data_IF_407972157962
#
_entry.id   IF_407972157962
#
_cell.length_a   1.000
_cell.length_b   1.000
_cell.length_c   1.000
_cell.angle_alpha   90.00
_cell.angle_beta   90.00
_cell.angle_gamma   90.00
#
_symmetry.space_group_name_H-M   'P 1'
#
loop_
_entity.id
_entity.type
_entity.pdbx_description
1 polymer ?
#
# COMPACT_ATOMS: atom_id res chain seq x y z
N UNK A 1 56.38 -3.16 52.85
CA UNK A 1 55.20 -3.90 52.05
C UNK A 1 54.53 -2.57 51.54
N UNK A 2 54.81 -1.54 50.73
CA UNK A 2 53.89 -0.35 50.25
C UNK A 2 54.09 -0.41 48.78
N UNK A 3 55.21 -1.19 48.03
CA UNK A 3 55.62 -0.94 46.52
C UNK A 3 54.63 -2.03 45.72
N UNK A 4 54.01 -3.26 46.37
CA UNK A 4 53.64 -3.95 45.70
C UNK A 4 51.79 -3.49 45.38
N UNK A 5 51.32 -2.43 46.62
CA UNK A 5 49.62 -1.81 46.28
C UNK A 5 49.64 -1.18 45.13
N UNK A 6 50.94 -0.17 44.31
CA UNK A 6 50.81 0.34 43.70
C UNK A 6 50.65 0.10 42.40
N UNK A 7 51.58 -1.70 42.25
CA UNK A 7 51.41 -2.58 40.88
C UNK A 7 50.45 -2.70 40.73
N UNK A 8 49.61 -3.45 41.30
CA UNK A 8 47.80 -3.50 41.43
C UNK A 8 47.55 -2.84 40.96
N UNK A 9 47.22 -1.68 41.46
CA UNK A 9 46.51 -0.44 41.14
C UNK A 9 46.23 0.11 39.25
N UNK A 10 47.57 -0.50 39.21
CA UNK A 10 48.11 -0.17 37.92
C UNK A 10 47.84 -1.18 36.32
N UNK A 11 47.72 -2.69 37.07
CA UNK A 11 46.78 -3.63 36.19
C UNK A 11 45.51 -3.59 35.96
N UNK A 12 44.39 -2.76 36.52
CA UNK A 12 43.15 -3.10 37.34
C UNK A 12 42.90 -1.84 35.99
N UNK A 13 43.03 -0.51 35.74
CA UNK A 13 43.00 0.30 34.95
C UNK A 13 43.18 -0.09 33.57
N UNK A 14 43.72 -1.01 33.27
CA UNK A 14 43.84 -1.48 31.88
C UNK A 14 43.06 -2.51 31.26
N UNK A 15 41.82 -2.94 31.84
CA UNK A 15 40.85 -3.84 31.96
C UNK A 15 39.47 -2.96 31.63
N UNK A 16 39.80 -1.74 30.64
CA UNK A 16 37.75 -1.43 30.30
C UNK A 16 37.87 -1.85 29.06
N UNK A 17 36.98 -2.40 28.94
CA UNK A 17 36.06 -2.66 27.64
C UNK A 17 36.20 -1.80 26.85
N UNK A 18 36.87 -1.28 25.86
CA UNK A 18 36.97 -0.73 24.71
C UNK A 18 35.71 -1.02 23.76
N UNK A 19 34.16 -0.42 23.54
CA UNK A 19 33.64 -0.46 22.88
C UNK A 19 33.31 -0.17 21.00
N UNK A 20 33.97 -1.15 20.07
CA UNK A 20 34.66 -0.34 19.09
C UNK A 20 33.17 -0.47 18.27
N UNK A 21 32.34 0.41 18.41
CA UNK A 21 31.83 0.94 17.82
C UNK A 21 31.86 2.40 17.21
N UNK A 22 31.81 2.82 15.65
CA UNK A 22 31.78 4.12 15.70
C UNK A 22 30.78 5.13 15.28
N UNK A 23 30.58 5.79 16.13
CA UNK A 23 29.60 7.08 15.80
C UNK A 23 30.02 8.17 14.65
N UNK A 24 29.42 8.30 13.76
CA UNK A 24 29.65 9.72 12.84
C UNK A 24 28.38 10.37 13.41
N UNK A 25 29.01 12.09 13.83
CA UNK A 25 28.08 13.15 14.28
C UNK A 25 27.41 12.47 15.33
N UNK A 26 27.86 11.26 16.11
CA UNK A 26 26.76 11.24 17.14
C UNK A 26 27.62 10.51 18.43
N UNK A 27 27.17 10.79 19.51
CA UNK A 27 28.12 10.30 20.79
C UNK A 27 27.64 9.42 20.91
N UNK A 28 26.60 8.20 21.28
CA UNK A 28 26.02 7.06 21.41
C UNK A 28 25.35 6.19 20.71
N UNK A 29 26.26 6.07 19.82
CA UNK A 29 26.28 4.60 18.61
C UNK A 29 25.27 3.80 19.16
N UNK A 30 24.24 3.49 18.07
CA UNK A 30 23.67 1.99 18.78
C UNK A 30 23.60 1.26 17.84
N UNK A 31 24.69 0.91 17.21
CA UNK A 31 25.04 0.15 16.24
C UNK A 31 26.83 0.25 15.83
N UNK A 32 27.22 -0.86 15.04
CA UNK A 32 28.92 -1.18 14.92
C UNK A 32 28.97 0.50 14.32
N UNK A 33 28.75 0.93 13.41
CA UNK A 33 28.39 2.32 12.65
C UNK A 33 27.19 2.88 12.59
N UNK A 34 27.10 3.95 13.54
CA UNK A 34 26.04 4.46 13.74
C UNK A 34 26.54 6.25 12.80
N UNK A 35 25.11 6.47 11.77
CA UNK A 35 25.44 7.77 10.97
C UNK A 35 24.61 8.89 11.63
N UNK A 36 24.64 9.66 12.13
CA UNK A 36 23.40 10.81 12.32
C UNK A 36 23.53 12.04 11.38
N UNK A 37 22.64 12.39 10.63
CA UNK A 37 22.49 13.77 9.60
C UNK A 37 23.41 14.87 10.24
N UNK A 38 23.35 16.18 9.80
CA UNK A 38 23.50 17.34 10.56
C UNK A 38 23.14 18.06 10.97
N UNK A 39 21.63 17.60 10.68
CA UNK A 39 20.03 17.76 11.28
C UNK A 39 19.12 16.79 10.99
N UNK A 40 18.30 16.19 11.80
CA UNK A 40 17.31 15.51 11.19
C UNK A 40 16.09 16.43 11.01
N UNK A 41 15.85 17.74 10.79
CA UNK A 41 14.90 18.69 10.05
C UNK A 41 15.24 19.39 9.11
N UNK A 42 16.28 19.70 8.82
CA UNK A 42 16.90 20.14 7.82
C UNK A 42 18.22 19.96 7.59
N UNK A 43 18.34 18.13 6.83
CA UNK A 43 19.78 17.92 6.65
C UNK A 43 20.23 18.86 5.85
N UNK A 44 22.15 18.54 5.26
CA UNK A 44 22.34 19.21 4.10
C UNK A 44 22.68 18.30 3.13
N UNK A 45 23.09 18.84 1.79
CA UNK A 45 23.52 17.90 0.32
C UNK A 45 24.86 16.78 0.88
N UNK A 46 25.48 17.29 2.08
CA UNK A 46 26.66 16.59 2.58
C UNK A 46 26.44 14.94 3.05
N UNK A 47 24.77 15.19 4.00
CA UNK A 47 24.40 14.26 4.48
C UNK A 47 24.35 12.78 3.93
N UNK A 48 24.51 11.55 3.99
CA UNK A 48 25.12 10.42 3.26
C UNK A 48 25.94 9.93 3.27
N UNK A 49 26.47 8.59 2.47
CA UNK A 49 26.94 7.89 2.74
C UNK A 49 27.66 7.66 1.22
N UNK A 50 28.75 7.63 0.51
CA UNK A 50 29.19 7.10 -0.75
C UNK A 50 29.87 6.05 -0.49
N UNK A 51 29.54 5.06 -1.23
CA UNK A 51 29.95 3.95 -1.70
C UNK A 51 31.35 3.65 -2.78
N UNK A 52 31.73 2.90 -2.95
CA UNK A 52 32.80 2.38 -4.13
C UNK A 52 31.97 2.42 -5.21
N UNK A 53 32.60 3.36 -5.96
CA UNK A 53 31.73 4.13 -7.87
C UNK A 53 32.56 3.48 -8.81
N UNK A 54 32.18 2.21 -9.45
CA UNK A 54 32.93 1.90 -10.26
C UNK A 54 32.22 1.70 -11.54
N UNK A 55 33.01 1.44 -12.95
CA UNK A 55 32.52 2.06 -14.20
C UNK A 55 31.85 0.27 -14.77
N UNK A 56 33.27 -0.78 -14.07
CA UNK A 56 32.81 -2.14 -14.37
C UNK A 56 32.95 -2.97 -13.36
N UNK A 57 32.21 -4.04 -12.82
CA UNK A 57 32.29 -5.07 -12.20
C UNK A 57 33.43 -5.65 -12.01
N UNK A 58 34.09 -6.07 -10.54
CA UNK A 58 35.30 -6.69 -10.78
C UNK A 58 35.83 -8.04 -11.52
N UNK A 59 36.34 -8.09 -12.02
CA UNK A 59 37.03 -9.30 -12.73
C UNK A 59 37.13 -10.91 -11.38
N UNK A 60 37.48 -10.68 -10.35
CA UNK A 60 37.88 -11.70 -9.47
C UNK A 60 36.68 -11.30 -8.42
N UNK A 61 35.63 -12.12 -8.50
CA UNK A 61 34.83 -12.46 -7.26
C UNK A 61 34.90 -12.25 -6.00
N UNK A 62 34.53 -11.35 -5.03
CA UNK A 62 34.54 -10.75 -3.81
C UNK A 62 34.79 -12.02 -3.16
N UNK A 63 35.72 -12.13 -1.55
CA UNK A 63 35.77 -13.30 -1.24
C UNK A 63 34.53 -13.48 0.16
N UNK A 64 33.81 -11.82 0.08
CA UNK A 64 33.10 -11.65 1.28
C UNK A 64 31.38 -11.63 0.64
N UNK A 65 30.66 -11.88 1.20
CA UNK A 65 28.45 -11.54 1.01
C UNK A 65 28.62 -10.04 1.41
N UNK A 66 28.05 -9.52 0.45
CA UNK A 66 26.72 -8.31 0.79
C UNK A 66 28.56 -7.46 0.77
N UNK A 67 29.21 -7.24 -0.04
CA UNK A 67 29.81 -5.98 -0.62
C UNK A 67 28.98 -5.36 -1.49
N UNK A 68 28.99 -3.57 -1.35
CA UNK A 68 28.18 -3.24 -1.81
C UNK A 68 29.01 -2.10 -2.51
N UNK A 69 28.34 -1.70 -4.05
CA UNK A 69 29.10 -0.58 -4.70
C UNK A 69 27.76 0.12 -5.57
N UNK A 70 28.35 1.22 -5.85
CA UNK A 70 27.54 2.26 -7.24
C UNK A 70 28.44 1.31 -8.71
N UNK A 71 27.27 0.87 -9.38
CA UNK A 71 27.78 0.59 -10.82
C UNK A 71 27.42 1.87 -11.47
N UNK A 72 28.06 3.53 -12.06
CA UNK A 72 27.86 3.73 -13.28
C UNK A 72 28.81 3.66 -14.61
N UNK A 73 28.17 3.95 -15.78
CA UNK A 73 28.57 4.48 -16.99
C UNK A 73 29.00 2.93 -17.15
N UNK A 74 28.34 1.66 -17.07
CA UNK A 74 28.49 0.45 -17.90
C UNK A 74 27.74 0.21 -18.81
N UNK A 75 28.84 -0.21 -20.01
CA UNK A 75 27.90 -0.68 -21.06
C UNK A 75 27.45 -1.59 -21.18
N UNK A 76 26.82 -2.46 -20.64
CA UNK A 76 25.70 -3.26 -20.39
C UNK A 76 24.75 -3.29 -18.85
N UNK A 77 24.62 -3.09 -18.29
CA UNK A 77 24.54 -2.80 -16.73
C UNK A 77 24.39 -1.93 -16.98
N UNK A 78 22.53 -1.11 -16.41
CA UNK A 78 21.98 -0.17 -15.61
C UNK A 78 23.25 0.22 -14.40
N UNK A 79 22.74 1.96 -14.32
CA UNK A 79 23.71 2.25 -13.22
C UNK A 79 22.90 2.49 -11.93
N UNK A 80 23.40 1.66 -10.69
CA UNK A 80 22.92 1.85 -9.89
C UNK A 80 23.40 1.25 -8.43
N UNK A 81 22.88 0.63 -7.46
CA UNK A 81 23.49 -0.28 -6.69
C UNK A 81 23.56 -1.44 -6.50
N UNK A 82 24.57 -2.24 -6.17
CA UNK A 82 24.62 -3.56 -6.43
C UNK A 82 25.61 -4.35 -5.43
N UNK A 83 24.94 -5.59 -4.93
CA UNK A 83 25.79 -6.37 -3.73
C UNK A 83 26.25 -7.24 -4.29
N UNK A 84 27.32 -7.96 -3.38
CA UNK A 84 27.42 -9.56 -3.76
C UNK A 84 26.46 -9.93 -3.09
N UNK A 85 26.05 -10.93 -4.24
CA UNK A 85 25.18 -12.40 -3.21
C UNK A 85 25.87 -13.25 -2.71
N UNK A 86 27.17 -13.84 -3.14
CA UNK A 86 28.27 -14.79 -3.47
C UNK A 86 27.89 -15.69 -5.03
N UNK A 87 27.71 -15.22 -5.73
CA UNK A 87 27.49 -15.99 -6.98
C UNK A 87 27.39 -15.44 -7.92
N UNK A 88 26.73 -13.67 -7.90
CA UNK A 88 26.79 -12.26 -8.94
C UNK A 88 26.33 -11.40 -8.17
N UNK A 89 26.77 -9.88 -8.98
CA UNK A 89 26.08 -9.29 -8.45
C UNK A 89 25.12 -8.86 -8.76
N UNK A 90 24.37 -8.65 -7.40
CA UNK A 90 22.87 -8.11 -8.26
C UNK A 90 22.78 -6.71 -7.77
N UNK A 91 21.69 -6.26 -8.85
CA UNK A 91 20.95 -4.80 -8.65
C UNK A 91 20.06 -5.11 -7.59
N UNK A 92 20.21 -3.55 -6.67
CA UNK A 92 18.89 -3.71 -6.05
C UNK A 92 17.82 -2.86 -7.52
N UNK A 93 16.53 -3.43 -6.81
CA UNK A 93 15.39 -3.45 -7.65
C UNK A 93 14.63 -1.84 -7.44
N UNK A 94 15.55 -1.33 -9.05
CA UNK A 94 15.38 0.31 -8.89
C UNK A 94 13.60 0.61 -8.60
N UNK A 95 13.06 -0.77 -9.22
CA UNK A 95 11.02 -0.71 -8.87
C UNK A 95 10.67 -2.16 -8.60
N UNK A 96 9.78 -1.97 -7.52
CA UNK A 96 9.04 -3.28 -6.84
C UNK A 96 8.33 -3.24 -8.52
N UNK A 97 8.29 -3.70 -9.27
CA UNK A 97 7.27 -4.19 -10.76
C UNK A 97 5.77 -4.47 -9.85
N UNK A 98 4.86 -3.31 -9.63
CA UNK A 98 3.34 -3.76 -9.21
C UNK A 98 2.50 -4.22 -10.05
N UNK A 99 3.18 -4.00 -10.99
CA UNK A 99 2.24 -3.94 -12.23
C UNK A 99 1.67 -5.84 -12.67
N UNK A 100 1.65 -6.60 -11.82
CA UNK A 100 1.39 -7.69 -12.42
C UNK A 100 -0.36 -8.00 -12.75
N UNK A 101 -0.93 -7.16 -12.33
CA UNK A 101 -2.65 -6.98 -11.97
C UNK A 101 -2.77 -5.89 -13.06
N UNK A 102 -2.18 -6.36 -14.87
CA UNK A 102 -2.72 -5.31 -15.87
C UNK A 102 -4.05 -5.75 -16.01
N UNK A 103 -4.52 -6.80 -15.33
CA UNK A 103 -5.84 -7.29 -15.89
C UNK A 103 -6.89 -6.81 -14.59
N UNK A 104 -6.85 -5.96 -13.42
CA UNK A 104 -7.50 -5.83 -12.31
C UNK A 104 -7.54 -4.41 -11.60
N UNK A 105 -8.94 -4.00 -12.42
CA UNK A 105 -8.98 -2.28 -11.74
C UNK A 105 -9.75 -2.23 -10.38
N UNK A 106 -9.38 -1.63 -9.08
CA UNK A 106 -9.79 -1.93 -7.93
C UNK A 106 -10.04 -0.40 -7.39
N UNK A 107 -11.39 -0.36 -6.88
CA UNK A 107 -12.32 0.84 -6.59
C UNK A 107 -12.64 0.56 -5.26
N UNK A 108 -11.80 1.22 -4.17
CA UNK A 108 -12.23 1.16 -2.83
C UNK A 108 -12.69 2.74 -2.09
N UNK A 109 -13.64 2.59 -1.32
CA UNK A 109 -14.12 3.71 -0.31
C UNK A 109 -15.23 3.34 0.68
N UNK A 110 -15.28 4.24 1.78
CA UNK A 110 -16.08 4.48 2.81
C UNK A 110 -16.89 5.24 2.77
N UNK A 111 -18.11 5.52 3.47
CA UNK A 111 -19.04 6.19 3.76
C UNK A 111 -20.05 5.94 2.41
N UNK A 112 -21.62 6.97 2.63
CA UNK A 112 -22.36 7.02 1.73
C UNK A 112 -22.51 8.56 1.14
N UNK A 113 -23.30 8.68 0.24
CA UNK A 113 -23.48 10.14 0.09
C UNK A 113 -24.80 10.18 -0.29
N UNK A 114 -25.30 11.44 -0.03
CA UNK A 114 -27.09 11.60 0.35
C UNK A 114 -27.69 11.30 1.30
N UNK A 115 -28.88 11.73 1.45
CA UNK A 115 -29.87 11.98 2.42
C UNK A 115 -31.02 10.74 2.22
N UNK A 116 -31.41 10.23 1.03
CA UNK A 116 -32.49 9.48 0.43
C UNK A 116 -32.68 8.30 0.82
N UNK A 117 -33.61 7.26 1.01
CA UNK A 117 -33.90 6.30 0.97
C UNK A 117 -32.34 4.98 0.27
N UNK A 118 -32.23 5.74 -1.31
CA UNK A 118 -30.81 5.53 -2.08
C UNK A 118 -30.00 6.36 -2.18
N UNK A 119 -28.93 5.82 -1.55
CA UNK A 119 -27.46 6.52 -1.47
C UNK A 119 -26.07 6.28 -2.33
N UNK A 120 -25.65 6.92 -2.62
CA UNK A 120 -24.52 6.46 -3.64
C UNK A 120 -23.36 6.05 -2.43
N UNK A 121 -22.80 4.94 -2.62
CA UNK A 121 -21.48 4.39 -2.29
C UNK A 121 -20.33 5.08 -2.57
N UNK A 122 -19.81 5.43 -1.82
CA UNK A 122 -18.18 6.30 -1.90
C UNK A 122 -17.32 5.36 -2.39
N UNK A 123 -16.45 5.72 -3.16
CA UNK A 123 -15.06 4.99 -3.85
C UNK A 123 -14.35 6.88 -4.16
N UNK A 124 -13.04 6.61 -3.26
CA UNK A 124 -12.48 7.17 -2.96
C UNK A 124 -10.85 7.52 -2.75
N UNK A 125 -10.83 5.95 -3.31
CA UNK A 125 -9.23 5.20 -3.74
C UNK A 125 -9.11 4.41 -4.86
N UNK A 126 -8.97 4.99 -6.35
CA UNK A 126 -8.65 4.06 -7.28
C UNK A 126 -7.08 3.36 -7.13
N UNK A 127 -7.16 2.01 -6.90
CA UNK A 127 -5.68 1.56 -7.00
C UNK A 127 -5.98 0.52 -8.35
N UNK A 128 -4.24 1.01 -9.11
CA UNK A 128 -4.18 1.12 -10.47
C UNK A 128 -3.09 -0.04 -10.82
N UNK A 129 -2.73 -0.64 -11.76
CA UNK A 129 -1.29 -1.64 -12.08
C UNK A 129 -1.16 -0.44 -13.51
N UNK A 130 -2.09 -0.77 -14.38
CA UNK A 130 -1.71 0.62 -15.59
C UNK A 130 -2.94 1.87 -15.39
N UNK A 131 -2.42 2.81 -16.14
CA UNK A 131 -3.67 3.72 -16.05
C UNK A 131 -4.95 3.63 -17.47
N UNK A 132 -4.61 2.55 -18.28
CA UNK A 132 -5.41 2.40 -19.61
C UNK A 132 -6.82 3.67 -19.32
N UNK A 133 -6.35 5.05 -19.25
CA UNK A 133 -7.65 5.59 -19.54
C UNK A 133 -8.52 5.77 -18.23
N UNK A 134 -8.80 4.79 -17.25
CA UNK A 134 -9.55 4.87 -16.19
C UNK A 134 -9.15 5.69 -14.95
N UNK A 135 -10.32 6.57 -14.78
CA UNK A 135 -10.62 7.56 -13.93
C UNK A 135 -11.30 7.30 -12.54
N UNK A 136 -11.15 8.06 -11.22
CA UNK A 136 -11.81 8.10 -10.53
C UNK A 136 -11.94 9.46 -10.07
N UNK A 137 -13.31 10.40 -10.48
CA UNK A 137 -13.49 11.42 -10.42
C UNK A 137 -15.06 12.19 -9.63
N UNK A 138 -14.99 12.58 -8.17
CA UNK A 138 -16.33 12.80 -7.90
C UNK A 138 -17.07 11.15 -8.01
N UNK A 139 -16.75 10.62 -7.12
CA UNK A 139 -16.92 9.09 -6.92
C UNK A 139 -17.57 8.50 -8.09
N UNK A 140 -17.30 8.52 -9.42
CA UNK A 140 -17.89 8.05 -10.77
C UNK A 140 -16.45 7.46 -11.20
N UNK A 141 -16.52 6.15 -11.66
CA UNK A 141 -15.49 5.39 -11.70
C UNK A 141 -15.70 5.96 -13.65
N UNK A 142 -14.69 5.67 -14.04
CA UNK A 142 -14.81 6.14 -16.07
C UNK A 142 -14.13 5.26 -16.63
N UNK A 143 -14.73 4.42 -16.85
CA UNK A 143 -13.96 3.40 -18.18
C UNK A 143 -13.27 3.68 -18.97
N UNK A 144 -12.00 3.32 -19.05
CA UNK A 144 -10.82 3.77 -19.85
C UNK A 144 -10.49 2.46 -20.80
N UNK A 145 -10.56 1.47 -20.97
CA UNK A 145 -10.64 0.51 -21.93
C UNK A 145 -12.06 -0.44 -21.90
N UNK A 146 -12.29 -0.63 -23.05
CA UNK A 146 -13.30 -1.24 -23.89
C UNK A 146 -13.20 -2.32 -23.71
N UNK A 147 -14.27 -3.94 -23.02
CA UNK A 147 -13.79 -4.91 -23.46
C UNK A 147 -14.97 -5.79 -22.61
N UNK A 148 -14.70 -7.39 -22.14
CA UNK A 148 -15.86 -7.75 -21.21
C UNK A 148 -14.99 -7.86 -20.19
N UNK A 149 -15.62 -7.39 -19.09
CA UNK A 149 -15.27 -7.63 -17.86
C UNK A 149 -16.03 -8.63 -16.74
N UNK A 150 -15.36 -9.41 -15.45
CA UNK A 150 -15.91 -9.83 -14.54
C UNK A 150 -15.88 -8.46 -13.49
N UNK A 151 -16.80 -8.11 -13.24
CA UNK A 151 -17.28 -7.07 -12.52
C UNK A 151 -17.81 -7.47 -10.79
N UNK A 152 -17.14 -7.33 -9.60
CA UNK A 152 -17.32 -8.07 -8.64
C UNK A 152 -17.35 -6.64 -7.48
N UNK A 153 -18.67 -6.64 -6.58
CA UNK A 153 -18.61 -5.52 -5.73
C UNK A 153 -19.00 -6.36 -4.60
N UNK A 154 -18.58 -5.76 -3.77
CA UNK A 154 -18.77 -5.72 -2.00
C UNK A 154 -19.33 -4.56 -1.06
N UNK A 155 -20.05 -4.90 -0.71
CA UNK A 155 -20.67 -3.56 0.30
C UNK A 155 -20.96 -3.73 1.09
N UNK A 156 -20.90 -2.86 2.42
CA UNK A 156 -21.12 -3.20 4.08
C UNK A 156 -22.17 -2.02 4.62
N UNK A 157 -22.93 -2.36 4.87
CA UNK A 157 -24.00 -1.25 5.73
C UNK A 157 -24.16 -1.82 7.30
N UNK A 158 -24.14 -1.02 8.42
CA UNK A 158 -24.07 -1.12 9.73
C UNK A 158 -25.27 -0.72 10.05
N UNK A 159 -26.19 -0.89 11.48
CA UNK A 159 -26.93 0.09 11.99
C UNK A 159 -26.63 1.31 12.93
N UNK A 160 -27.07 2.45 12.93
CA UNK A 160 -27.13 3.60 14.24
C UNK A 160 -27.03 2.56 15.42
N UNK A 161 -26.21 3.19 16.18
CA UNK A 161 -26.42 2.77 18.03
C UNK A 161 -27.51 2.75 18.30
N UNK A 162 -28.68 2.05 18.56
CA UNK A 162 -29.71 1.79 19.31
C UNK A 162 -30.97 1.59 18.42
N UNK A 163 -30.86 1.42 16.97
CA UNK A 163 -31.94 0.95 16.02
C UNK A 163 -32.15 -0.34 16.33
N UNK A 164 -33.16 -0.82 16.92
CA UNK A 164 -33.83 -2.12 16.81
C UNK A 164 -34.50 -2.49 15.57
N UNK A 165 -34.98 -1.60 14.38
CA UNK A 165 -35.68 -2.28 13.35
C UNK A 165 -34.72 -2.98 12.64
N UNK A 166 -35.81 -4.25 11.57
CA UNK A 166 -35.39 -4.75 10.72
C UNK A 166 -35.44 -4.02 9.30
N UNK A 167 -33.88 -4.44 8.59
CA UNK A 167 -34.01 -3.71 6.87
C UNK A 167 -33.81 -4.19 6.21
N UNK A 168 -33.97 -4.23 5.13
CA UNK A 168 -34.07 -5.07 3.65
C UNK A 168 -33.07 -4.08 2.80
N UNK A 169 -32.05 -4.29 2.23
CA UNK A 169 -30.86 -3.60 1.63
C UNK A 169 -30.97 -3.84 0.12
N UNK A 170 -30.98 -3.28 -0.91
CA UNK A 170 -30.72 -3.84 -2.35
C UNK A 170 -29.17 -2.48 -2.46
N UNK A 171 -28.08 -3.32 -3.03
CA UNK A 171 -27.12 -2.67 -3.22
C UNK A 171 -27.01 -3.39 -4.74
N UNK A 172 -27.00 -2.10 -5.28
CA UNK A 172 -26.31 -2.39 -7.02
C UNK A 172 -25.46 -1.47 -7.39
N UNK A 173 -25.29 -2.01 -8.18
CA UNK A 173 -23.86 -1.47 -9.61
C UNK A 173 -24.48 -1.16 -10.32
N UNK A 174 -24.51 0.29 -10.93
CA UNK A 174 -24.65 0.89 -11.91
C UNK A 174 -23.98 1.55 -12.76
N UNK A 175 -24.25 1.33 -14.60
CA UNK A 175 -23.03 1.61 -15.54
C UNK A 175 -24.15 3.02 -16.36
N UNK A 176 -23.84 3.82 -16.41
CA UNK A 176 -24.16 5.19 -17.30
C UNK A 176 -25.55 5.22 -16.42
N UNK A 177 -26.02 5.77 -14.91
CA UNK A 177 -26.90 5.36 -14.41
C UNK A 177 -28.05 4.83 -14.41
N UNK A 178 -28.06 3.05 -14.81
CA UNK A 178 -28.61 2.32 -15.45
C UNK A 178 -28.10 1.20 -14.47
N UNK A 179 -29.33 0.55 -13.38
CA UNK A 179 -28.85 -0.79 -13.11
C UNK A 179 -28.02 -1.82 -13.58
N UNK A 180 -27.17 -2.19 -13.32
CA UNK A 180 -26.16 -3.43 -14.59
C UNK A 180 -26.43 -4.72 -13.78
N UNK A 181 -26.07 -4.58 -12.42
CA UNK A 181 -26.69 -5.80 -11.43
C UNK A 181 -26.95 -5.30 -10.00
N UNK A 182 -27.78 -6.33 -9.22
CA UNK A 182 -28.05 -5.84 -7.77
C UNK A 182 -27.63 -7.05 -6.83
N UNK A 183 -28.24 -7.22 -5.97
CA UNK A 183 -27.96 -8.21 -4.70
C UNK A 183 -29.27 -7.23 -3.14
N UNK A 184 -29.65 -8.50 -3.16
CA UNK A 184 -31.00 -8.15 -1.78
C UNK A 184 -30.77 -9.11 -0.38
N UNK A 185 -30.91 -8.22 0.67
CA UNK A 185 -29.92 -8.50 1.67
C UNK A 185 -30.74 -8.02 2.72
N UNK A 186 -31.07 -8.83 3.85
CA UNK A 186 -31.75 -7.86 5.55
C UNK A 186 -30.52 -7.91 6.30
N UNK A 187 -31.46 -7.51 7.52
CA UNK A 187 -30.43 -6.72 8.74
C UNK A 187 -31.35 -7.01 9.59
N UNK A 188 -31.23 -8.16 10.83
CA UNK A 188 -31.57 -8.08 12.03
C UNK A 188 -31.72 -7.17 12.57
N UNK A 189 -33.13 -7.48 13.63
CA UNK A 189 -33.59 -6.73 14.19
C UNK A 189 -32.42 -6.49 15.95
N UNK A 190 -31.54 -5.85 15.30
CA UNK A 190 -30.56 -6.47 16.81
C UNK A 190 -29.51 -4.80 16.56
N UNK A 191 -29.09 -3.75 18.00
CA UNK A 191 -28.65 -3.14 17.73
C UNK A 191 -27.17 -2.70 17.26
N UNK A 192 -26.23 -4.21 17.31
CA UNK A 192 -25.63 -4.25 16.82
C UNK A 192 -25.14 -5.02 15.24
N UNK A 193 -26.13 -5.08 14.55
CA UNK A 193 -26.45 -5.18 13.39
C UNK A 193 -25.23 -5.02 12.59
N UNK A 194 -24.59 -5.56 11.67
CA UNK A 194 -24.33 -5.06 10.22
C UNK A 194 -24.85 -6.37 8.96
N UNK A 195 -24.62 -5.85 8.04
CA UNK A 195 -24.54 -6.66 6.72
C UNK A 195 -23.30 -6.49 5.92
N UNK A 196 -23.10 -7.84 4.98
CA UNK A 196 -21.60 -7.23 3.35
C UNK A 196 -22.17 -8.55 3.23
N UNK A 197 -22.42 -7.35 1.81
CA UNK A 197 -23.21 -8.43 0.41
C UNK A 197 -21.50 -8.91 -0.19
N UNK A 198 -21.52 -9.54 -1.28
CA UNK A 198 -20.67 -9.45 -2.55
C UNK A 198 -21.49 -9.92 -3.29
N UNK A 199 -21.00 -9.41 -4.71
CA UNK A 199 -21.84 -10.56 -5.56
C UNK A 199 -20.90 -9.86 -7.40
N UNK A 200 -21.10 -10.95 -8.10
CA UNK A 200 -20.09 -10.70 -9.43
C UNK A 200 -21.09 -10.68 -10.52
N UNK A 201 -20.98 -9.97 -11.49
CA UNK A 201 -21.73 -10.12 -12.69
C UNK A 201 -20.58 -10.53 -14.09
N UNK A 202 -21.21 -10.44 -15.38
CA UNK A 202 -20.02 -10.40 -16.47
C UNK A 202 -20.73 -9.03 -17.04
N UNK A 203 -19.72 -8.22 -17.57
CA UNK A 203 -20.32 -7.02 -18.41
C UNK A 203 -19.46 -6.49 -19.38
N UNK A 204 -20.18 -6.24 -20.81
CA UNK A 204 -19.51 -5.09 -21.83
C UNK A 204 -19.47 -3.74 -21.09
N UNK A 205 -18.27 -3.25 -21.46
CA UNK A 205 -18.54 -2.03 -21.00
C UNK A 205 -17.78 -1.44 -22.27
N UNK A 206 -17.94 0.02 -22.47
CA UNK A 206 -17.13 0.74 -23.43
C UNK A 206 -16.25 2.06 -22.74
N UNK A 207 -15.07 2.19 -23.27
CA UNK A 207 -14.17 3.49 -22.67
C UNK A 207 -15.25 4.77 -22.35
N UNK A 208 -15.59 5.51 -21.44
CA UNK A 208 -16.40 6.81 -21.36
C UNK A 208 -17.42 6.16 -20.63
N UNK A 209 -17.64 4.95 -20.61
CA UNK A 209 -18.64 4.14 -19.56
C UNK A 209 -18.55 4.51 -18.05
N UNK A 210 -19.67 5.40 -17.37
CA UNK A 210 -19.55 5.44 -16.08
C UNK A 210 -19.98 4.67 -15.08
N UNK A 211 -19.90 4.23 -13.90
CA UNK A 211 -19.81 3.39 -13.05
C UNK A 211 -19.78 3.99 -11.97
N UNK A 212 -20.89 3.54 -10.97
CA UNK A 212 -20.96 4.15 -9.74
C UNK A 212 -21.76 2.89 -9.03
N UNK A 213 -21.80 2.84 -7.34
CA UNK A 213 -22.46 2.19 -6.83
C UNK A 213 -23.71 2.45 -5.71
N UNK A 214 -24.80 1.94 -5.34
CA UNK A 214 -25.55 2.54 -4.57
C UNK A 214 -26.22 1.31 -3.66
N UNK A 215 -26.49 1.85 -2.29
CA UNK A 215 -27.24 1.14 -1.20
C UNK A 215 -28.85 1.80 -0.91
N UNK A 216 -30.04 0.98 -1.24
CA UNK A 216 -31.13 1.85 -0.94
C UNK A 216 -31.82 0.64 -0.41
N UNK A 217 -32.76 1.28 0.96
CA UNK A 217 -33.01 0.62 1.89
C UNK A 217 -35.14 0.63 1.50
N UNK A 218 -35.38 -0.63 1.63
CA UNK A 218 -36.82 -1.16 0.64
C UNK A 218 -38.01 -0.38 1.61
N UNK A 219 -37.84 0.52 2.16
CA UNK A 219 -39.46 1.08 2.87
C UNK A 219 -39.64 0.97 4.80
N UNK A 220 -38.88 0.23 5.41
CA UNK A 220 -38.93 0.61 6.95
C UNK A 220 -38.34 1.53 7.51
N UNK A 221 -39.07 2.74 7.99
CA UNK A 221 -38.12 3.61 9.18
C UNK A 221 -37.61 4.84 8.45
N UNK A 222 -37.22 5.33 9.44
CA UNK A 222 -36.16 6.76 8.88
C UNK A 222 -34.82 5.78 8.37
N UNK A 223 -34.21 6.89 8.00
CA UNK A 223 -33.19 7.24 6.94
C UNK A 223 -31.97 7.39 8.30
N UNK A 224 -31.54 5.78 8.98
CA UNK A 224 -30.58 6.25 10.03
C UNK A 224 -29.50 4.68 9.91
N UNK A 225 -29.01 3.81 8.77
CA UNK A 225 -27.96 3.05 8.66
C UNK A 225 -26.87 4.29 8.22
N UNK A 226 -25.78 3.45 8.56
CA UNK A 226 -25.08 3.82 8.58
C UNK A 226 -23.68 3.04 7.69
N UNK A 227 -22.66 3.60 6.70
CA UNK A 227 -21.87 2.64 5.94
C UNK A 227 -20.99 1.94 7.31
N UNK A 228 -20.23 0.60 6.71
CA UNK A 228 -19.56 -0.10 7.91
C UNK A 228 -18.29 -0.75 6.85
N UNK A 229 -16.95 -0.55 7.24
CA UNK A 229 -15.67 -1.60 6.43
C UNK A 229 -15.63 -0.80 5.10
N UNK A 230 -14.73 -1.02 4.27
CA UNK A 230 -14.72 -0.96 2.58
C UNK A 230 -15.03 -1.34 2.17
N UNK A 231 -15.94 -0.69 1.32
CA UNK A 231 -16.57 -1.27 0.21
C UNK A 231 -16.00 -1.39 -0.99
N UNK A 232 -15.93 -2.20 -1.86
CA UNK A 232 -14.89 -2.37 -2.90
C UNK A 232 -15.34 -2.60 -4.22
N UNK A 233 -15.51 -2.34 -5.32
CA UNK A 233 -15.43 -2.51 -6.91
C UNK A 233 -14.29 -3.17 -7.91
N UNK A 234 -14.26 -4.40 -8.20
CA UNK A 234 -13.52 -4.78 -8.94
C UNK A 234 -13.72 -5.00 -10.40
N UNK A 235 -12.58 -4.56 -11.16
CA UNK A 235 -13.43 -5.25 -13.09
C UNK A 235 -11.85 -5.63 -13.08
N UNK A 236 -11.84 -7.28 -13.23
CA UNK A 236 -11.18 -8.19 -13.76
C UNK A 236 -11.54 -8.02 -15.01
N UNK A 237 -10.32 -7.74 -15.90
CA UNK A 237 -10.56 -7.64 -17.43
C UNK A 237 -10.80 -9.05 -18.12
N UNK A 238 -11.31 -9.45 -19.09
CA UNK A 238 -11.17 -10.74 -19.86
C UNK A 238 -11.00 -11.12 -21.18
N UNK A 239 -11.52 -9.46 -21.94
CA UNK A 239 -11.19 -10.01 -23.15
C UNK A 239 -11.81 -8.75 -23.49
N UNK A 240 -11.52 -8.42 -25.34
CA UNK A 240 -11.96 -7.03 -25.92
C UNK A 240 -13.47 -7.60 -26.67
#
# INVERSE_FOLDING_TARGET
>A
MKKNILSGCVALFFSLPFYAQVGINTKNPAATLHIEPSSSVSPTGKDGIIVPKVQNLPSVNPSRLGQFIFLENNATLADGFYYWDGSSWVSFPESIDRNADNTIYSFDGQGYTGTALSRNINFSRYIKATTDGFTLNNNTITVGKAGLYLISFTGNSKKPSGAEEHANFTFSVLVNGVQASSVQTSMAAESTASVSTAFSFLRRLNVGDNLTATVTKSNEGPNNYQAFGINNLTLFFIQN
#
